data_IF_807565417549
#
_entry.id   IF_807565417549
#
_cell.length_a   1.000
_cell.length_b   1.000
_cell.length_c   1.000
_cell.angle_alpha   90.00
_cell.angle_beta   90.00
_cell.angle_gamma   90.00
#
_symmetry.space_group_name_H-M   'P 1'
#
loop_
_entity.id
_entity.type
_entity.pdbx_description
1 polymer ?
#
# COMPACT_ATOMS: atom_id res chain seq x y z
N UNK A 1 -14.92 -4.33 -52.16
CA UNK A 1 -14.00 -3.63 -51.56
C UNK A 1 -14.44 -2.55 -50.08
N UNK A 2 -15.75 -2.26 -50.54
CA UNK A 2 -16.31 -1.26 -49.29
C UNK A 2 -17.18 -1.94 -48.08
N UNK A 3 -17.77 -3.01 -48.47
CA UNK A 3 -17.97 -4.08 -47.09
C UNK A 3 -17.10 -4.25 -46.22
N UNK A 4 -15.75 -4.53 -46.79
CA UNK A 4 -14.45 -4.32 -45.56
C UNK A 4 -13.78 -3.81 -45.26
N UNK A 5 -14.12 -2.23 -45.43
CA UNK A 5 -13.96 -1.09 -45.20
C UNK A 5 -15.27 -0.51 -43.82
N UNK A 6 -16.25 -1.09 -44.20
CA UNK A 6 -17.29 -0.65 -43.40
C UNK A 6 -17.12 -1.54 -41.65
N UNK A 7 -16.81 -2.48 -42.52
CA UNK A 7 -16.28 -3.97 -40.95
C UNK A 7 -15.24 -3.40 -40.69
N UNK A 8 -14.23 -3.14 -41.05
CA UNK A 8 -13.07 -2.68 -40.17
C UNK A 8 -13.30 -1.19 -38.91
N UNK A 9 -13.80 -0.39 -39.80
CA UNK A 9 -14.13 0.96 -39.15
C UNK A 9 -15.35 0.85 -37.94
N UNK A 10 -15.91 -0.12 -37.71
CA UNK A 10 -16.75 -0.93 -36.46
C UNK A 10 -16.41 -1.40 -35.96
N UNK A 11 -15.44 -2.45 -35.86
CA UNK A 11 -14.50 -3.20 -35.16
C UNK A 11 -13.39 -1.79 -34.75
N UNK A 12 -12.96 -1.04 -35.51
CA UNK A 12 -11.73 -0.07 -34.54
C UNK A 12 -12.72 0.98 -33.67
N UNK A 13 -13.82 1.20 -34.24
CA UNK A 13 -14.80 1.84 -33.30
C UNK A 13 -15.16 1.30 -32.22
N UNK A 14 -15.61 -0.28 -31.94
CA UNK A 14 -15.77 -0.86 -31.08
C UNK A 14 -14.11 -0.73 -29.81
N UNK A 15 -12.92 -0.82 -30.46
CA UNK A 15 -11.55 -0.82 -29.64
C UNK A 15 -11.55 0.32 -28.80
N UNK A 16 -12.04 1.65 -29.86
CA UNK A 16 -12.00 3.24 -29.39
C UNK A 16 -13.27 3.33 -28.17
N UNK A 17 -14.41 2.70 -28.03
CA UNK A 17 -15.17 2.84 -27.31
C UNK A 17 -14.85 1.91 -25.50
N UNK A 18 -13.98 0.94 -25.73
CA UNK A 18 -13.79 0.23 -24.88
C UNK A 18 -12.20 0.87 -24.18
N UNK A 19 -11.57 1.56 -24.40
CA UNK A 19 -10.58 2.78 -24.11
C UNK A 19 -11.17 3.82 -23.62
N UNK A 20 -12.72 4.70 -23.27
CA UNK A 20 -13.13 5.60 -23.32
C UNK A 20 -13.27 5.48 -21.65
N UNK A 21 -13.32 4.09 -21.22
CA UNK A 21 -14.03 3.70 -19.65
C UNK A 21 -13.20 3.98 -19.15
N UNK A 22 -11.80 3.94 -19.06
CA UNK A 22 -10.49 4.47 -17.94
C UNK A 22 -10.64 5.54 -17.51
N UNK A 23 -11.09 6.82 -18.41
CA UNK A 23 -11.65 8.05 -18.35
C UNK A 23 -12.20 8.85 -17.39
N UNK A 24 -12.94 7.68 -16.41
CA UNK A 24 -13.63 8.46 -14.83
C UNK A 24 -12.69 9.36 -14.47
N UNK A 25 -13.48 10.59 -14.12
CA UNK A 25 -13.55 11.19 -13.27
C UNK A 25 -13.15 10.80 -11.77
N UNK A 26 -11.61 10.99 -11.40
CA UNK A 26 -10.73 10.73 -10.07
C UNK A 26 -11.57 11.39 -9.12
N UNK A 27 -11.46 10.75 -8.00
CA UNK A 27 -11.84 11.78 -6.82
C UNK A 27 -10.54 11.68 -6.09
N UNK A 28 -10.21 13.15 -5.19
CA UNK A 28 -9.29 13.13 -4.53
C UNK A 28 -9.71 13.05 -2.91
N UNK A 29 -8.64 12.63 -2.57
CA UNK A 29 -8.99 11.89 -0.76
C UNK A 29 -7.80 12.52 0.01
N UNK A 30 -7.93 12.74 1.07
CA UNK A 30 -6.58 12.74 1.89
C UNK A 30 -6.26 11.31 2.73
N UNK A 31 -5.24 10.50 2.79
CA UNK A 31 -4.66 9.57 3.45
C UNK A 31 -4.03 9.88 5.16
N UNK A 32 -4.46 9.89 5.93
CA UNK A 32 -3.63 9.99 6.86
C UNK A 32 -3.33 8.75 8.05
N UNK A 33 -1.90 8.49 7.97
CA UNK A 33 -1.82 7.21 8.90
C UNK A 33 -1.13 7.73 9.95
N UNK A 34 -0.99 7.36 11.18
CA UNK A 34 -0.40 7.20 12.35
C UNK A 34 0.06 5.97 12.93
N UNK A 35 1.23 5.48 12.51
CA UNK A 35 1.68 4.33 12.80
C UNK A 35 3.03 4.82 14.85
N UNK A 36 2.43 3.39 15.00
CA UNK A 36 3.08 2.85 16.23
C UNK A 36 4.05 1.79 16.55
N UNK A 37 4.74 1.39 16.78
CA UNK A 37 5.55 -0.02 16.99
C UNK A 37 6.23 0.27 18.87
N UNK A 38 5.67 -0.65 19.42
CA UNK A 38 5.89 -1.08 20.61
C UNK A 38 5.27 0.51 21.80
N UNK A 39 4.23 0.95 21.27
CA UNK A 39 3.86 2.24 21.96
C UNK A 39 4.17 3.43 21.81
N UNK A 40 5.64 3.46 21.05
CA UNK A 40 6.55 4.47 20.02
C UNK A 40 5.79 4.62 18.90
N UNK A 41 6.23 6.14 18.56
CA UNK A 41 6.17 6.61 17.40
C UNK A 41 6.90 5.47 15.67
N UNK A 42 6.20 4.97 15.01
CA UNK A 42 6.99 4.09 14.66
C UNK A 42 7.46 5.16 13.29
N UNK A 43 8.38 5.57 13.50
CA UNK A 43 9.44 6.24 12.22
C UNK A 43 9.99 5.54 11.36
N UNK A 44 9.92 6.24 10.14
CA UNK A 44 10.06 5.68 8.71
C UNK A 44 9.56 4.61 8.67
N UNK A 45 8.62 4.07 8.93
CA UNK A 45 7.35 3.32 8.52
C UNK A 45 6.51 3.65 6.72
N UNK A 46 7.21 2.66 5.71
CA UNK A 46 6.33 3.06 4.75
C UNK A 46 4.94 2.43 4.46
N UNK A 47 4.55 3.38 4.00
CA UNK A 47 3.17 3.63 3.25
C UNK A 47 2.83 3.32 2.16
N UNK A 48 2.20 2.21 1.62
CA UNK A 48 1.98 1.66 0.60
C UNK A 48 0.52 1.77 0.26
N UNK A 49 -0.13 2.13 -0.60
CA UNK A 49 -1.57 1.98 -1.26
C UNK A 49 -1.48 1.09 -2.65
N UNK A 50 -2.65 -0.09 -2.59
CA UNK A 50 -2.78 -1.15 -3.60
C UNK A 50 -1.15 -1.21 -4.02
N UNK A 51 -0.24 -1.62 -2.80
CA UNK A 51 1.01 -2.32 -3.09
C UNK A 51 2.38 -1.46 -3.55
N UNK A 52 1.59 0.06 -3.62
CA UNK A 52 2.66 0.68 -4.29
C UNK A 52 3.26 1.74 -2.91
N UNK A 53 4.80 2.22 -2.98
CA UNK A 53 5.14 2.82 -1.78
C UNK A 53 4.47 4.13 -2.27
N UNK A 54 4.07 5.11 -1.06
CA UNK A 54 3.34 6.32 -1.67
C UNK A 54 4.42 7.69 -0.87
N UNK A 55 4.89 7.33 0.10
CA UNK A 55 5.75 7.60 1.45
C UNK A 55 5.84 6.65 2.42
N UNK A 56 6.79 7.89 3.68
CA UNK A 56 7.54 7.39 4.78
C UNK A 56 6.57 8.04 6.16
N UNK A 57 6.29 7.48 7.26
CA UNK A 57 6.28 8.42 8.47
C UNK A 57 6.79 9.09 8.92
N UNK A 58 6.57 10.22 9.58
CA UNK A 58 7.67 11.09 9.88
C UNK A 58 8.30 10.35 11.58
N UNK A 59 9.01 11.66 12.00
CA UNK A 59 9.32 11.45 13.47
C UNK A 59 8.26 11.46 14.36
N UNK A 60 7.32 11.88 13.93
CA UNK A 60 6.21 11.65 14.93
C UNK A 60 5.26 10.28 14.72
N UNK A 61 5.72 9.54 13.84
CA UNK A 61 4.89 7.89 13.06
C UNK A 61 3.83 8.59 12.41
N UNK A 62 3.89 9.78 11.75
CA UNK A 62 3.08 10.42 11.06
C UNK A 62 2.87 10.44 9.37
N UNK A 63 2.34 10.49 8.77
CA UNK A 63 2.42 10.49 7.78
C UNK A 63 0.14 11.22 7.13
N UNK A 64 0.51 11.80 6.21
CA UNK A 64 -0.46 12.52 5.22
C UNK A 64 -0.15 12.97 3.68
N UNK A 65 -1.01 12.50 2.78
CA UNK A 65 -1.08 12.58 1.69
C UNK A 65 -2.24 12.90 0.85
N UNK A 66 -2.27 13.97 -0.44
CA UNK A 66 -3.72 13.76 -1.07
C UNK A 66 -2.92 12.90 -2.31
N UNK A 67 -4.14 11.82 -2.65
CA UNK A 67 -4.09 10.76 -3.61
C UNK A 67 -5.34 10.72 -4.31
N UNK A 68 -5.20 10.71 -5.78
CA UNK A 68 -6.31 11.09 -6.50
C UNK A 68 -6.69 9.09 -6.87
N UNK A 69 -7.82 8.79 -7.34
CA UNK A 69 -8.19 7.39 -7.37
C UNK A 69 -9.58 7.29 -7.93
N UNK A 70 -9.88 6.18 -8.87
CA UNK A 70 -11.50 6.31 -9.12
C UNK A 70 -12.70 5.96 -7.75
N UNK A 71 -13.46 6.93 -7.94
CA UNK A 71 -14.61 6.21 -6.92
C UNK A 71 -15.05 4.79 -7.32
N UNK A 72 -15.59 4.60 -6.14
CA UNK A 72 -16.07 2.94 -5.95
C UNK A 72 -14.81 2.28 -5.88
N UNK A 73 -13.47 2.66 -5.85
CA UNK A 73 -12.61 1.47 -6.07
C UNK A 73 -12.39 1.18 -4.79
N UNK A 74 -12.03 -0.21 -4.20
CA UNK A 74 -11.42 -0.90 -3.26
C UNK A 74 -9.89 -0.21 -2.93
N UNK A 75 -9.55 0.54 -2.09
CA UNK A 75 -8.29 1.07 -1.55
C UNK A 75 -7.64 -0.08 -0.74
N UNK A 76 -6.32 -0.67 -0.78
CA UNK A 76 -5.70 -1.17 -0.04
C UNK A 76 -4.75 -0.20 0.54
N UNK A 77 -4.48 -0.23 2.11
CA UNK A 77 -3.58 0.58 2.57
C UNK A 77 -2.75 -0.43 3.72
N UNK A 78 -1.68 -0.55 3.46
CA UNK A 78 -0.21 -1.38 3.84
C UNK A 78 0.68 -0.36 4.92
N UNK A 79 0.86 -0.73 5.86
CA UNK A 79 2.53 0.24 6.30
C UNK A 79 2.95 -1.10 7.13
N UNK A 80 4.72 -0.82 6.74
CA UNK A 80 5.57 -1.80 6.65
C UNK A 80 6.97 -1.56 7.35
N UNK A 81 7.18 -2.05 8.34
CA UNK A 81 8.63 -1.09 8.69
C UNK A 81 9.94 -2.35 9.06
N UNK A 82 10.84 -2.10 8.73
CA UNK A 82 11.95 -2.79 8.69
C UNK A 82 13.28 -2.30 9.68
N UNK A 83 13.59 -2.94 10.96
CA UNK A 83 14.47 -2.83 12.05
C UNK A 83 15.02 -3.96 12.20
N UNK A 84 16.43 -3.85 12.18
CA UNK A 84 17.17 -4.84 13.14
C UNK A 84 17.07 -5.63 14.01
N UNK A 85 16.91 -6.82 14.13
CA UNK A 85 16.88 -7.76 14.99
C UNK A 85 15.07 -7.70 15.36
N UNK A 86 14.05 -7.17 14.53
CA UNK A 86 12.72 -7.19 14.97
C UNK A 86 12.20 -8.31 13.75
N UNK A 87 11.42 -8.86 13.82
CA UNK A 87 10.33 -9.47 12.31
C UNK A 87 9.38 -8.44 12.71
N UNK A 88 9.07 -7.76 11.86
CA UNK A 88 7.54 -6.85 12.10
C UNK A 88 6.36 -6.98 11.16
N UNK A 89 5.75 -7.52 11.81
CA UNK A 89 4.50 -7.89 10.57
C UNK A 89 3.84 -6.35 9.63
N UNK A 90 3.33 -6.97 8.74
CA UNK A 90 2.93 -5.76 8.22
C UNK A 90 1.36 -5.87 8.73
N UNK A 91 1.19 -4.08 8.13
CA UNK A 91 -0.29 -4.15 8.85
C UNK A 91 -0.76 -3.83 7.48
N UNK A 92 -2.08 -4.20 7.09
CA UNK A 92 -3.04 -4.33 6.39
C UNK A 92 -4.24 -4.01 6.55
N UNK A 93 -4.96 -2.79 5.63
CA UNK A 93 -6.85 -2.75 5.91
C UNK A 93 -6.69 -2.41 4.44
N UNK A 94 -8.46 -1.86 4.35
CA UNK A 94 -8.30 -1.60 3.01
C UNK A 94 -9.92 -0.94 3.21
N UNK A 95 -10.46 0.20 2.16
CA UNK A 95 -11.61 0.86 2.27
C UNK A 95 -12.28 1.48 0.90
N UNK A 96 -13.71 1.38 0.54
CA UNK A 96 -14.05 1.74 -0.47
C UNK A 96 -14.03 3.22 -0.77
N UNK A 97 -13.50 3.98 -1.98
CA UNK A 97 -13.31 5.40 -2.03
C UNK A 97 -14.58 5.68 -2.44
N UNK A 98 -15.58 6.61 -1.91
CA UNK A 98 -16.93 6.74 -2.09
C UNK A 98 -16.39 8.30 -2.86
N UNK A 99 -17.21 8.75 -3.68
CA UNK A 99 -17.91 9.77 -4.73
C UNK A 99 -17.68 10.84 -3.53
N UNK A 100 -17.02 11.82 -3.58
CA UNK A 100 -17.03 13.31 -2.84
C UNK A 100 -18.19 13.34 -3.08
N UNK A 101 -18.91 14.56 -2.03
CA UNK A 101 -19.88 15.27 -2.27
C UNK A 101 -19.67 16.98 -2.07
N UNK A 102 -20.02 17.25 -2.88
CA UNK A 102 -19.86 18.86 -3.55
C UNK A 102 -18.71 18.90 -2.98
N UNK A 103 -17.43 18.79 -3.93
CA UNK A 103 -16.54 19.05 -4.54
C UNK A 103 -15.45 19.13 -2.65
N UNK A 104 -15.80 18.18 -1.80
CA UNK A 104 -15.13 18.26 -0.88
C UNK A 104 -13.98 17.02 -0.87
N UNK A 105 -12.99 17.29 0.19
CA UNK A 105 -11.92 16.00 -0.20
C UNK A 105 -12.10 15.34 0.90
N UNK A 106 -12.27 14.08 1.09
CA UNK A 106 -12.88 13.27 2.10
C UNK A 106 -11.55 12.84 2.46
N UNK A 107 -11.51 12.64 4.24
CA UNK A 107 -10.26 12.16 4.94
C UNK A 107 -10.27 10.76 5.35
N UNK A 108 -9.63 9.75 5.44
CA UNK A 108 -9.59 8.51 5.67
C UNK A 108 -8.04 8.37 6.42
N UNK A 109 -8.52 8.24 7.79
CA UNK A 109 -7.63 7.88 8.66
C UNK A 109 -7.42 6.52 9.58
N UNK A 110 -6.04 5.88 9.59
CA UNK A 110 -5.75 4.54 10.20
C UNK A 110 -4.94 4.96 11.37
N UNK A 111 -5.10 4.47 12.59
CA UNK A 111 -4.30 3.82 13.79
C UNK A 111 -3.52 2.89 14.00
N UNK A 112 -2.36 2.59 13.68
CA UNK A 112 -1.52 1.41 13.28
C UNK A 112 -0.66 1.12 14.55
N UNK A 113 -0.85 0.31 14.79
CA UNK A 113 -0.04 -0.51 15.83
C UNK A 113 0.24 -1.77 15.30
N UNK A 114 1.72 -1.76 15.14
CA UNK A 114 2.57 -2.85 14.33
C UNK A 114 3.03 -3.67 15.65
N UNK A 115 2.65 -4.78 15.05
CA UNK A 115 2.84 -5.87 16.05
C UNK A 115 4.97 -6.30 15.59
N UNK A 116 5.47 -6.28 16.21
CA UNK A 116 6.99 -6.88 16.35
C UNK A 116 7.07 -8.31 17.35
N UNK A 117 8.38 -9.08 16.65
CA UNK A 117 8.80 -9.84 17.45
C UNK A 117 9.98 -9.89 17.34
N UNK A 118 10.58 -10.22 18.40
CA UNK A 118 12.42 -10.24 18.55
C UNK A 118 13.12 -11.67 18.11
N UNK A 119 14.22 -11.42 17.56
CA UNK A 119 14.67 -12.43 16.95
C UNK A 119 16.19 -12.68 17.49
N UNK A 120 17.20 -13.51 17.54
CA UNK A 120 18.13 -13.42 17.75
C UNK A 120 19.55 -14.74 16.92
N UNK A 121 19.92 -14.25 16.27
CA UNK A 121 21.15 -15.66 15.48
C UNK A 121 22.10 -16.13 16.61
N UNK A 122 22.03 -17.88 16.11
CA UNK A 122 22.82 -18.25 17.52
C UNK A 122 24.11 -18.56 16.79
N UNK A 123 25.21 -18.63 16.88
CA UNK A 123 25.88 -19.75 15.85
C UNK A 123 26.61 -20.09 16.74
N UNK A 124 26.51 -21.42 16.72
CA UNK A 124 26.96 -22.68 17.46
C UNK A 124 28.56 -23.14 17.08
N UNK A 125 29.93 -23.02 17.81
CA UNK A 125 30.84 -23.63 17.05
C UNK A 125 31.94 -24.05 18.39
N UNK A 126 32.57 -25.50 17.47
CA UNK A 126 33.67 -26.28 18.36
C UNK A 126 34.79 -26.00 17.74
N UNK A 127 36.01 -25.62 18.50
CA UNK A 127 37.11 -25.06 17.54
C UNK A 127 37.25 -24.24 16.25
N UNK A 128 36.31 -23.48 16.25
CA UNK A 128 36.24 -22.56 15.47
C UNK A 128 34.96 -23.16 14.04
N UNK A 129 34.69 -24.48 14.48
CA UNK A 129 34.25 -25.04 13.39
C UNK A 129 32.55 -25.04 13.43
N UNK A 130 31.90 -24.53 12.74
CA UNK A 130 29.95 -24.54 12.99
C UNK A 130 29.90 -26.59 13.46
N UNK A 131 29.00 -26.55 14.51
CA UNK A 131 28.79 -27.77 14.62
C UNK A 131 27.12 -27.68 14.15
N UNK A 132 26.98 -29.47 13.92
CA UNK A 132 25.61 -29.61 13.60
C UNK A 132 24.84 -30.33 14.58
N UNK A 133 23.58 -29.96 14.63
CA UNK A 133 22.25 -30.29 16.10
C UNK A 133 22.57 -30.04 17.01
N UNK A 134 23.41 -29.00 17.13
CA UNK A 134 23.70 -28.35 18.76
C UNK A 134 22.35 -27.16 18.96
N UNK A 135 21.89 -28.02 20.47
CA UNK A 135 20.82 -27.57 21.18
C UNK A 135 20.88 -26.13 21.93
N UNK A 136 20.53 -25.22 21.84
CA UNK A 136 20.30 -24.29 22.33
C UNK A 136 19.12 -23.79 23.61
#
# INVERSE_FOLDING_TARGET
MVKQIIRLIFILLSFFLILACETGNKAEFELQVKAVLDGKPAIDARVLLDGNEIGMTDTSGYFSKRIEKQPGSEIQVSVIKETPGYNIEPWRDSFVLKLPKDGSVDTYKFRVALKASKYFTVFVAENGYPIENASI
#
